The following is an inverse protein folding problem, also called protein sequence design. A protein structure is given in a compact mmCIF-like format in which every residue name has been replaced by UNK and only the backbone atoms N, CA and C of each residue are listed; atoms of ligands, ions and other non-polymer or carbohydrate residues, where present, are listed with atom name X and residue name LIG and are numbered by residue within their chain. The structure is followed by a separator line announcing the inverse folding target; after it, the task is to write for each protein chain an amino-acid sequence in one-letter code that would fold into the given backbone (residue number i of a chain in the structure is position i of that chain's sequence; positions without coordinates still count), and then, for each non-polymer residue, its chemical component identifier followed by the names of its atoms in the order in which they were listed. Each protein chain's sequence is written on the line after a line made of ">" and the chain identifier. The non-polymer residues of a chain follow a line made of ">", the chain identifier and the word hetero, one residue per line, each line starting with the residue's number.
data_IF_841243415784
#
_entry.id   IF_841243415784
#
_cell.length_a   1.000
_cell.length_b   1.000
_cell.length_c   1.000
_cell.angle_alpha   90.00
_cell.angle_beta   90.00
_cell.angle_gamma   90.00
#
_symmetry.space_group_name_H-M   'P 1'
#
loop_
_entity.id
_entity.type
_entity.pdbx_description
1 polymer ?
#
# COMPACT_ATOMS: atom_id res chain seq x y z
N UNK A 1 -9.14 -13.87 -0.96
CA UNK A 1 -9.10 -12.52 -0.67
C UNK A 1 -8.29 -12.08 -2.38
N UNK A 2 -9.21 -10.46 -2.85
CA UNK A 2 -9.16 -10.25 -3.87
C UNK A 2 -7.79 -9.21 -3.69
N UNK A 3 -7.06 -9.38 -4.48
CA UNK A 3 -5.46 -8.51 -4.57
C UNK A 3 -5.87 -7.44 -4.42
N UNK A 4 -7.06 -6.70 -4.67
CA UNK A 4 -7.45 -4.99 -4.19
C UNK A 4 -7.22 -5.35 -2.66
N UNK A 5 -8.25 -5.79 -2.02
CA UNK A 5 -8.78 -6.02 -0.35
C UNK A 5 -7.24 -6.18 0.26
N UNK A 6 -6.03 -7.04 -0.41
CA UNK A 6 -5.07 -8.03 0.16
C UNK A 6 -3.79 -5.93 -0.10
N UNK A 7 -4.42 -5.09 -1.08
CA UNK A 7 -3.09 -4.12 -0.98
C UNK A 7 -3.92 -3.26 -0.30
N UNK A 8 -5.05 -2.90 -0.16
CA UNK A 8 -6.20 -2.68 1.27
C UNK A 8 -5.43 -2.34 2.60
N UNK A 9 -5.58 -3.77 2.38
CA UNK A 9 -5.08 -4.19 4.14
C UNK A 9 -3.41 -4.15 4.64
N UNK A 10 -2.74 -4.38 2.72
CA UNK A 10 -1.21 -4.09 3.43
C UNK A 10 -1.01 -2.62 3.41
N UNK A 11 -1.46 -1.71 2.54
CA UNK A 11 -1.63 -0.12 2.45
C UNK A 11 -1.55 0.21 4.08
N UNK A 12 -2.81 -0.32 4.53
CA UNK A 12 -3.34 0.38 6.43
C UNK A 12 -2.39 -0.10 6.72
N UNK A 13 -1.92 -1.55 7.17
CA UNK A 13 -0.57 -1.76 7.61
C UNK A 13 0.75 -1.04 8.15
N UNK A 14 1.21 -0.62 6.60
CA UNK A 14 2.62 -0.01 6.29
C UNK A 14 2.04 1.56 6.59
N UNK A 15 1.27 1.80 6.65
CA UNK A 15 0.53 3.26 6.70
C UNK A 15 0.89 3.87 8.12
N UNK A 16 -0.05 2.73 9.39
CA UNK A 16 0.14 2.71 10.73
C UNK A 16 1.21 2.32 11.37
N UNK A 17 1.76 1.35 10.89
CA UNK A 17 3.55 1.48 10.97
C UNK A 17 4.52 2.25 10.75
N UNK A 18 4.33 3.23 9.56
CA UNK A 18 4.98 4.58 9.48
C UNK A 18 4.55 5.57 10.46
N UNK A 19 3.70 5.70 10.77
CA UNK A 19 3.09 6.40 12.05
C UNK A 19 3.57 6.38 13.27
N UNK A 20 3.42 5.00 13.45
CA UNK A 20 3.91 4.50 14.94
C UNK A 20 5.55 4.89 14.79
N UNK A 21 6.39 4.70 13.88
CA UNK A 21 7.73 4.74 13.87
C UNK A 21 8.02 5.97 13.73
N UNK A 22 6.97 7.08 13.26
CA UNK A 22 7.42 8.65 13.18
C UNK A 22 7.32 9.19 14.42
N UNK A 23 6.45 8.30 15.52
CA UNK A 23 6.53 8.88 16.95
C UNK A 23 7.51 8.46 17.61
N UNK A 24 8.04 7.75 17.61
CA UNK A 24 8.82 6.70 18.14
C UNK A 24 10.41 6.95 17.50
N UNK A 25 10.93 7.36 16.20
CA UNK A 25 11.97 7.18 15.86
C UNK A 25 12.40 8.87 15.67
N UNK A 26 11.82 9.38 14.35
CA UNK A 26 11.90 10.65 14.08
C UNK A 26 10.86 11.47 12.99
N UNK A 27 10.50 12.43 13.41
CA UNK A 27 9.59 12.83 12.39
C UNK A 27 9.89 12.98 11.01
N UNK A 28 11.30 12.94 10.92
CA UNK A 28 11.51 12.55 9.01
C UNK A 28 10.68 11.24 8.39
N UNK A 29 10.10 10.48 9.08
CA UNK A 29 9.16 9.33 8.33
C UNK A 29 8.24 9.74 8.20
N UNK A 30 7.81 10.93 7.95
CA UNK A 30 5.85 11.78 7.66
C UNK A 30 6.50 11.23 6.02
N UNK A 31 7.92 11.56 5.82
CA UNK A 31 8.27 11.77 4.15
C UNK A 31 8.31 9.98 3.76
N UNK A 32 8.42 9.22 3.70
CA UNK A 32 8.23 7.98 3.87
C UNK A 32 7.37 7.55 3.42
N UNK A 33 6.09 7.92 4.32
CA UNK A 33 5.01 7.78 4.62
C UNK A 33 4.05 8.09 3.70
N UNK A 34 4.65 9.81 3.03
CA UNK A 34 3.25 10.41 2.11
C UNK A 34 4.61 9.88 0.72
N UNK A 35 5.13 9.60 0.73
CA UNK A 35 5.93 8.67 -0.79
C UNK A 35 5.45 7.47 -0.81
N UNK A 36 4.96 6.56 0.30
CA UNK A 36 3.67 5.31 0.01
C UNK A 36 2.75 5.81 -0.22
N UNK A 37 2.07 6.55 0.29
CA UNK A 37 0.44 7.71 0.15
C UNK A 37 0.69 7.67 -1.21
N UNK A 38 1.11 8.52 -1.88
CA UNK A 38 1.42 9.26 -2.57
C UNK A 38 1.42 7.80 -3.99
N UNK A 39 2.47 6.87 -3.96
CA UNK A 39 2.05 5.78 -4.77
C UNK A 39 0.78 5.10 -4.65
N UNK A 40 0.08 4.58 -3.75
CA UNK A 40 -0.98 4.22 -3.64
C UNK A 40 -1.92 5.42 -4.40
N UNK A 41 -2.01 6.48 -3.96
CA UNK A 41 -2.90 7.23 -5.07
C UNK A 41 -2.45 7.32 -6.07
N UNK A 42 -1.68 6.86 -7.15
CA UNK A 42 -1.13 6.90 -8.09
C UNK A 42 -2.07 5.75 -8.41
N UNK A 43 -1.92 4.54 -7.57
CA UNK A 43 -2.35 3.69 -7.92
C UNK A 43 -3.76 3.40 -8.34
N UNK A 44 -4.69 4.43 -7.29
CA UNK A 44 -6.45 4.39 -7.34
C UNK A 44 -6.59 4.36 -8.71
N UNK A 45 -5.75 5.93 -8.96
CA UNK A 45 -6.29 6.55 -9.84
C UNK A 45 -5.78 6.14 -12.03
N UNK A 46 -4.88 5.25 -11.42
CA UNK A 46 -4.03 4.64 -12.84
C UNK A 46 -4.62 2.96 -12.25
N UNK A 47 -5.35 2.48 -11.84
CA UNK A 47 -5.32 0.84 -11.61
C UNK A 47 -3.64 0.52 -11.63
N UNK A 48 -2.14 0.66 -12.07
CA UNK A 48 -1.08 0.41 -11.93
C UNK A 48 -0.31 0.50 -10.38
N UNK A 49 -0.93 -0.86 -9.49
CA UNK A 49 -0.54 -0.87 -8.12
C UNK A 49 0.84 -1.84 -8.00
N UNK A 50 1.93 -1.24 -8.05
CA UNK A 50 3.72 -2.56 -7.45
C UNK A 50 3.13 -3.31 -6.71
N UNK A 51 2.35 -2.75 -5.78
CA UNK A 51 1.99 -3.98 -4.73
C UNK A 51 0.70 -4.91 -5.05
N UNK A 52 -0.11 -4.66 -6.09
CA UNK A 52 -1.04 -5.82 -6.99
C UNK A 52 -0.02 -6.78 -7.68
N UNK A 53 0.82 -6.43 -8.61
CA UNK A 53 1.38 -7.04 -9.01
C UNK A 53 2.59 -7.89 -8.67
N UNK A 54 3.03 -7.59 -7.09
CA UNK A 54 3.79 -8.34 -6.14
C UNK A 54 2.49 -9.15 -5.62
N UNK A 55 1.36 -9.16 -5.22
CA UNK A 55 0.32 -9.98 -5.33
C UNK A 55 -0.12 -10.99 -6.22
N UNK A 56 0.04 -10.29 -7.04
CA UNK A 56 -0.30 -11.84 -8.42
C UNK A 56 0.28 -12.33 -8.90
N UNK A 57 2.05 -12.52 -8.58
CA UNK A 57 2.97 -13.13 -8.54
C UNK A 57 3.47 -14.05 -8.08
N UNK A 58 2.65 -13.47 -6.35
CA UNK A 58 2.66 -14.33 -5.28
C UNK A 58 1.26 -15.06 -5.57
N UNK A 59 0.82 -15.52 -6.94
CA UNK A 59 -0.32 -16.69 -6.78
C UNK A 59 -1.62 -16.07 -6.44
N UNK A 60 -1.85 -14.91 -6.13
CA UNK A 60 -3.64 -14.15 -5.51
C UNK A 60 -4.32 -14.12 -6.90
N UNK A 61 -5.20 -14.06 -7.16
CA UNK A 61 -5.63 -13.83 -8.36
C UNK A 61 -6.28 -12.80 -8.52
N UNK A 62 -6.36 -12.04 -9.52
CA UNK A 62 -6.94 -10.31 -9.40
C UNK A 62 -8.20 -10.94 -9.29
N UNK A 63 -8.79 -10.52 -8.49
CA UNK A 63 -10.53 -11.04 -8.01
C UNK A 63 -11.25 -9.52 -8.98
N UNK A 64 -12.06 -9.55 -10.16
CA UNK A 64 -12.31 -8.60 -10.73
C UNK A 64 -12.89 -7.49 -9.08
N UNK A 65 -12.46 -6.75 -8.96
CA UNK A 65 -12.78 -5.48 -8.49
C UNK A 65 -13.52 -4.09 -9.37
N UNK A 66 -13.60 -4.95 -10.38
CA UNK A 66 -15.18 -4.58 -11.60
C UNK A 66 -16.03 -5.77 -11.55
#
# INVERSE_FOLDING_TARGET
>A
MSVERAVLAFAGVMVLLSVILTAYVSPLFVWFTVFIGLNMLQSAFTGFCPAAMAFKAMGYKPGSAF
#
